data_IF_226219848282
#
_entry.id   IF_226219848282
#
_cell.length_a   1.000
_cell.length_b   1.000
_cell.length_c   1.000
_cell.angle_alpha   90.00
_cell.angle_beta   90.00
_cell.angle_gamma   90.00
#
_symmetry.space_group_name_H-M   'P 1'
#
loop_
_entity.id
_entity.type
_entity.pdbx_description
1 polymer ?
#
# COMPACT_ATOMS: atom_id res chain seq x y z
N UNK A 1 -13.27 -9.86 -2.53
CA UNK A 1 -12.16 -9.64 -3.23
C UNK A 1 -11.37 -8.08 -2.77
N UNK A 2 -10.77 -8.22 -1.64
CA UNK A 2 -10.36 -7.08 -0.71
C UNK A 2 -9.19 -6.45 -1.23
N UNK A 3 -9.19 -5.67 -2.07
CA UNK A 3 -7.57 -4.88 -2.89
C UNK A 3 -6.81 -4.12 -1.55
N UNK A 4 -7.78 -4.04 -0.81
CA UNK A 4 -6.79 -3.11 0.38
C UNK A 4 -6.23 -4.62 1.15
N UNK A 5 -6.67 -5.50 1.59
CA UNK A 5 -6.27 -6.64 2.10
C UNK A 5 -4.59 -7.40 1.76
N UNK A 6 -5.06 -7.63 0.48
CA UNK A 6 -3.53 -7.71 -0.26
C UNK A 6 -2.67 -6.86 -0.87
N UNK A 7 -3.19 -5.32 -0.47
CA UNK A 7 -2.27 -4.31 -0.27
C UNK A 7 -1.43 -4.25 1.18
N UNK A 8 -1.94 -4.78 2.32
CA UNK A 8 -1.36 -4.58 3.73
C UNK A 8 -0.61 -5.52 3.96
N UNK A 9 -0.97 -6.78 3.33
CA UNK A 9 -0.29 -8.03 3.46
C UNK A 9 0.87 -8.06 2.58
N UNK A 10 1.17 -7.62 1.57
CA UNK A 10 2.12 -7.40 0.73
C UNK A 10 3.08 -5.71 1.39
N UNK A 11 2.56 -5.02 1.91
CA UNK A 11 3.40 -4.08 2.84
C UNK A 11 4.29 -4.71 4.03
N UNK A 12 3.05 -5.41 4.74
CA UNK A 12 3.72 -6.56 5.49
C UNK A 12 4.95 -7.15 5.75
N UNK A 13 4.90 -8.17 4.49
CA UNK A 13 5.64 -9.11 3.91
C UNK A 13 6.96 -8.16 3.54
N UNK A 14 6.44 -6.87 2.69
CA UNK A 14 8.01 -6.34 2.38
C UNK A 14 8.71 -5.94 3.69
N UNK A 15 7.43 -5.26 4.86
CA UNK A 15 8.77 -4.77 6.17
C UNK A 15 9.34 -3.20 5.74
N UNK A 16 8.75 -3.04 4.35
CA UNK A 16 10.02 -1.78 3.72
C UNK A 16 9.04 -0.79 3.23
N UNK A 17 9.16 0.39 3.21
CA UNK A 17 8.89 1.50 2.41
C UNK A 17 8.30 1.15 1.07
N UNK A 18 7.17 0.61 0.37
CA UNK A 18 6.91 0.50 -0.80
C UNK A 18 6.30 1.59 -1.46
N UNK A 19 6.33 1.67 -3.04
CA UNK A 19 5.54 2.53 -4.18
C UNK A 19 4.36 2.18 -4.34
N UNK A 20 3.56 2.95 -5.15
CA UNK A 20 2.45 2.30 -5.58
C UNK A 20 2.70 1.55 -6.77
N UNK A 21 3.84 1.51 -7.62
CA UNK A 21 4.07 0.78 -8.61
C UNK A 21 4.30 -0.89 -8.09
N UNK A 22 5.46 -0.81 -7.41
CA UNK A 22 5.66 -1.95 -6.75
C UNK A 22 4.94 -2.89 -5.74
N UNK A 23 3.95 -2.21 -5.02
CA UNK A 23 2.51 -2.64 -4.39
C UNK A 23 2.06 -3.37 -5.80
N UNK A 24 1.58 -2.89 -6.62
CA UNK A 24 0.83 -2.33 -7.76
C UNK A 24 0.87 -4.06 -8.43
N UNK A 25 2.42 -4.37 -8.91
CA UNK A 25 3.66 -5.50 -8.99
C UNK A 25 3.71 -6.53 -8.26
N UNK A 26 3.66 -6.43 -7.45
CA UNK A 26 3.43 -7.60 -5.82
C UNK A 26 2.15 -8.01 -5.55
N UNK A 27 0.97 -7.20 -5.63
CA UNK A 27 -0.32 -7.57 -5.68
C UNK A 27 -1.01 -7.95 -6.72
N UNK A 28 -0.55 -7.91 -7.69
CA UNK A 28 -0.81 -7.85 -9.00
C UNK A 28 -2.11 -6.96 -9.22
N UNK A 29 -2.57 -6.05 -8.77
CA UNK A 29 -3.47 -5.31 -8.79
C UNK A 29 -3.10 -3.90 -9.68
N UNK A 30 -4.03 -3.52 -10.58
CA UNK A 30 -4.09 -2.05 -11.06
C UNK A 30 -3.52 -1.22 -10.46
N UNK A 31 -3.05 -0.09 -10.89
CA UNK A 31 -2.07 1.11 -10.52
C UNK A 31 -3.12 1.93 -10.16
N UNK A 32 -4.42 1.57 -10.63
CA UNK A 32 -5.68 2.79 -10.31
C UNK A 32 -6.49 2.01 -8.84
N UNK A 33 -6.17 0.96 -8.79
CA UNK A 33 -6.64 0.36 -7.62
C UNK A 33 -5.66 0.88 -6.56
N UNK A 34 -4.53 0.48 -6.88
CA UNK A 34 -3.39 0.81 -5.30
C UNK A 34 -3.91 2.24 -5.65
N UNK A 35 -3.72 3.12 -6.36
CA UNK A 35 -3.89 3.91 -5.63
C UNK A 35 -5.10 5.06 -5.42
N UNK A 36 -6.50 4.21 -5.60
CA UNK A 36 -7.75 4.56 -4.70
C UNK A 36 -7.39 4.16 -3.40
N UNK A 37 -6.89 2.82 -3.34
CA UNK A 37 -6.81 1.99 -1.68
C UNK A 37 -5.71 2.62 -0.99
N UNK A 38 -4.81 3.38 -1.52
CA UNK A 38 -4.10 4.27 -1.18
C UNK A 38 -4.32 5.47 -0.21
N UNK A 39 -4.85 5.89 -1.50
CA UNK A 39 -5.63 7.29 -0.62
C UNK A 39 -6.74 7.35 -0.01
N UNK A 40 -7.43 5.86 0.50
CA UNK A 40 -8.42 5.60 0.98
C UNK A 40 -7.81 5.09 2.80
N UNK A 41 -6.60 4.25 2.68
CA UNK A 41 -5.67 4.03 3.82
C UNK A 41 -4.81 5.23 4.19
N UNK A 42 -4.84 5.79 3.24
CA UNK A 42 -3.78 7.42 3.86
C UNK A 42 -5.00 8.32 4.21
N UNK A 43 -6.40 8.27 4.27
CA UNK A 43 -7.52 9.21 5.06
C UNK A 43 -7.55 8.62 6.37
N UNK A 44 -7.90 6.92 6.61
CA UNK A 44 -8.00 6.28 7.33
C UNK A 44 -6.47 6.15 8.46
N UNK A 45 -5.37 7.00 8.02
CA UNK A 45 -4.54 6.78 8.60
C UNK A 45 -3.55 5.19 9.20
N UNK A 46 -3.97 4.33 8.36
CA UNK A 46 -3.63 2.75 8.03
C UNK A 46 -2.70 2.68 7.51
N UNK A 47 -1.63 3.44 6.21
CA UNK A 47 -0.52 3.71 6.00
C UNK A 47 -0.11 5.06 6.09
N UNK A 48 1.52 5.07 6.44
CA UNK A 48 2.24 6.55 6.51
C UNK A 48 3.27 6.24 5.02
N UNK A 49 3.98 7.50 5.09
CA UNK A 49 4.54 7.68 4.21
C UNK A 49 6.23 8.38 4.29
N UNK A 50 7.03 7.20 5.12
CA UNK A 50 8.22 8.30 5.89
C UNK A 50 8.91 8.68 4.53
N UNK A 51 8.92 8.01 3.48
CA UNK A 51 9.58 9.03 1.94
C UNK A 51 9.25 8.92 0.95
N UNK A 52 9.11 10.10 0.30
CA UNK A 52 8.51 10.58 -0.60
C UNK A 52 8.33 9.57 -2.04
N UNK A 53 6.76 9.41 -2.44
CA UNK A 53 6.19 8.08 -3.07
C UNK A 53 6.54 6.84 -2.70
N UNK A 54 7.02 6.31 -1.18
CA UNK A 54 7.07 4.97 -0.95
C UNK A 54 6.51 5.46 0.21
N UNK A 55 5.50 4.01 0.99
CA UNK A 55 4.62 3.69 2.03
C UNK A 55 4.88 2.52 2.65
N UNK A 56 4.30 2.80 4.03
CA UNK A 56 4.38 1.36 4.71
C UNK A 56 2.97 1.33 5.16
N UNK A 57 2.91 -0.08 6.09
CA UNK A 57 1.29 -0.04 6.94
C UNK A 57 1.78 0.98 8.17
N UNK A 58 0.78 1.76 9.03
CA UNK A 58 0.88 2.53 10.05
C UNK A 58 1.21 1.49 11.27
N UNK A 59 0.66 0.05 11.38
CA UNK A 59 0.75 -1.09 12.24
C UNK A 59 1.68 -2.12 11.56
N UNK A 60 2.38 -1.64 12.93
CA UNK A 60 3.85 -3.04 12.98
C UNK A 60 2.66 -3.99 13.61
#
# INVERSE_FOLDING_TARGET
>A
MNEKELILEAMRKAGEPLNAGKVAELTGLDRKAVDKAFAAMKKDGSIVSPIRCKWEPAEK
#
